data_IF_662609797184
#
_entry.id   IF_662609797184
#
_cell.length_a   1.000
_cell.length_b   1.000
_cell.length_c   1.000
_cell.angle_alpha   90.00
_cell.angle_beta   90.00
_cell.angle_gamma   90.00
#
_symmetry.space_group_name_H-M   'P 1'
#
loop_
_entity.id
_entity.type
_entity.pdbx_description
1 polymer ?
#
# COMPACT_ATOMS: atom_id res chain seq x y z
N UNK A 1 8.09 28.12 61.25
CA UNK A 1 7.82 28.64 60.17
C UNK A 1 7.94 26.89 59.52
N UNK A 2 6.61 26.74 58.85
CA UNK A 2 6.64 25.28 58.15
C UNK A 2 6.86 25.81 56.72
N UNK A 3 7.59 24.82 56.09
CA UNK A 3 7.64 24.82 54.53
C UNK A 3 6.64 23.67 53.92
N UNK A 4 5.71 24.49 53.42
CA UNK A 4 4.65 23.48 52.45
C UNK A 4 5.15 23.07 51.18
N UNK A 5 5.65 21.74 50.87
CA UNK A 5 5.92 21.24 49.85
C UNK A 5 4.58 20.70 49.07
N UNK A 6 4.51 21.70 47.75
CA UNK A 6 3.48 21.75 46.92
C UNK A 6 4.29 20.21 45.99
N UNK A 7 3.40 19.65 46.16
CA UNK A 7 3.80 18.24 45.03
C UNK A 7 2.92 18.75 44.08
N UNK A 8 3.67 18.82 42.48
CA UNK A 8 3.26 19.11 41.25
C UNK A 8 2.99 17.60 40.73
N UNK A 9 1.81 17.12 40.68
CA UNK A 9 1.40 15.76 39.87
C UNK A 9 1.33 15.91 38.86
N UNK A 10 2.54 15.35 37.79
CA UNK A 10 2.21 15.82 36.41
C UNK A 10 1.00 14.82 36.25
N UNK A 11 0.18 14.71 35.81
CA UNK A 11 -0.92 13.92 34.94
C UNK A 11 -0.07 13.42 33.28
N UNK A 12 0.68 12.86 33.23
CA UNK A 12 0.84 12.55 31.92
C UNK A 12 -0.37 11.81 31.38
N UNK A 13 -1.22 12.91 30.85
CA UNK A 13 -2.13 12.51 29.86
C UNK A 13 -1.76 11.27 28.76
N UNK A 14 -1.84 10.52 29.13
CA UNK A 14 -1.60 8.75 28.05
C UNK A 14 -2.29 9.18 26.72
N UNK A 15 -2.59 10.46 26.16
CA UNK A 15 -2.72 10.50 24.68
C UNK A 15 -2.83 8.94 23.98
N UNK A 16 -3.68 7.81 24.50
CA UNK A 16 -3.89 6.92 23.53
C UNK A 16 -4.21 6.94 22.22
N UNK A 17 -3.18 6.85 21.05
CA UNK A 17 -3.52 7.44 20.01
C UNK A 17 -4.50 6.08 19.30
N UNK A 18 -5.64 6.07 19.50
CA UNK A 18 -6.52 5.30 18.13
C UNK A 18 -5.97 4.75 17.40
N UNK A 19 -5.57 3.42 17.11
CA UNK A 19 -5.03 2.78 15.64
C UNK A 19 -5.95 3.62 14.58
N UNK A 20 -5.31 4.02 13.58
CA UNK A 20 -6.43 4.50 12.73
C UNK A 20 -6.93 3.58 11.58
N UNK A 21 -7.82 3.13 11.64
CA UNK A 21 -8.40 1.91 10.61
C UNK A 21 -8.53 1.88 9.50
N UNK A 22 -8.03 0.78 8.61
CA UNK A 22 -7.82 0.67 7.25
C UNK A 22 -9.04 -0.20 6.84
N UNK A 23 -8.55 -0.45 5.30
CA UNK A 23 -8.88 -1.17 4.03
C UNK A 23 -7.96 -1.14 3.26
N UNK A 24 -7.14 -2.20 2.51
CA UNK A 24 -6.32 -2.50 1.66
C UNK A 24 -6.91 -3.31 0.75
N UNK A 25 -6.72 -2.71 -0.34
CA UNK A 25 -6.38 -3.32 -2.07
C UNK A 25 -5.30 -3.83 -2.17
N UNK A 26 -5.17 -4.86 -2.70
CA UNK A 26 -3.72 -4.85 -3.56
C UNK A 26 -3.86 -6.48 -4.86
N UNK A 27 -3.06 -6.13 -5.14
CA UNK A 27 -2.59 -7.16 -6.39
C UNK A 27 -1.37 -8.11 -6.06
N UNK A 28 -1.14 -8.34 -5.15
CA UNK A 28 -0.31 -9.46 -4.29
C UNK A 28 0.47 -10.27 -5.22
N UNK A 29 1.35 -10.73 -5.88
CA UNK A 29 1.84 -11.38 -6.79
C UNK A 29 3.01 -12.71 -5.87
N UNK A 30 3.71 -11.98 -4.78
CA UNK A 30 4.89 -12.88 -4.37
C UNK A 30 4.94 -14.50 -4.19
N UNK A 31 6.03 -14.87 -4.41
CA UNK A 31 6.07 -16.82 -4.78
C UNK A 31 6.28 -17.06 -5.84
N UNK A 32 5.69 -16.02 -6.58
CA UNK A 32 5.16 -16.23 -8.34
C UNK A 32 6.72 -15.85 -9.14
N UNK A 33 7.53 -16.50 -10.08
CA UNK A 33 8.61 -16.39 -10.41
C UNK A 33 8.48 -15.04 -11.42
N UNK A 34 9.19 -14.45 -11.86
CA UNK A 34 9.46 -12.75 -12.31
C UNK A 34 8.16 -11.74 -12.32
N UNK A 35 7.71 -12.00 -10.76
CA UNK A 35 6.73 -10.98 -10.58
C UNK A 35 6.91 -10.13 -9.31
N UNK A 36 6.36 -9.01 -9.24
CA UNK A 36 6.15 -7.64 -8.52
C UNK A 36 6.24 -8.18 -6.94
N UNK A 37 7.19 -7.67 -5.66
CA UNK A 37 6.96 -8.09 -4.46
C UNK A 37 6.45 -7.07 -3.79
N UNK A 38 6.63 -5.97 -4.14
CA UNK A 38 6.39 -4.64 -2.99
C UNK A 38 4.93 -4.81 -2.96
N UNK A 39 3.99 -5.15 -2.75
CA UNK A 39 2.86 -4.89 -2.07
C UNK A 39 2.76 -6.21 -1.14
N UNK A 40 3.81 -7.41 -1.00
CA UNK A 40 3.91 -7.98 -0.10
C UNK A 40 4.59 -7.39 0.98
N UNK A 41 5.88 -6.63 0.50
CA UNK A 41 6.75 -5.87 1.59
C UNK A 41 5.93 -4.33 2.08
N UNK A 42 4.43 -4.30 1.07
CA UNK A 42 3.59 -3.18 2.21
C UNK A 42 2.91 -4.07 3.17
N UNK A 43 2.20 -5.22 2.37
CA UNK A 43 1.24 -5.87 3.43
C UNK A 43 2.48 -6.51 4.74
N UNK A 44 3.51 -7.04 4.97
CA UNK A 44 4.13 -6.97 6.18
C UNK A 44 4.22 -6.16 7.14
N UNK A 45 4.50 -4.49 6.34
CA UNK A 45 4.71 -3.49 6.64
C UNK A 45 3.60 -2.95 7.27
N UNK A 46 2.34 -3.11 7.07
CA UNK A 46 1.02 -2.83 7.82
C UNK A 46 0.96 -4.08 8.40
N UNK A 47 0.71 -5.26 8.67
CA UNK A 47 1.13 -6.37 9.87
C UNK A 47 1.69 -5.65 11.16
N UNK A 48 2.66 -5.40 10.02
CA UNK A 48 3.84 -5.30 11.91
C UNK A 48 3.53 -3.75 12.43
N UNK A 49 2.56 -2.95 12.08
CA UNK A 49 2.34 -1.45 12.05
C UNK A 49 1.38 -1.10 13.39
N UNK A 50 1.59 -0.99 14.47
CA UNK A 50 0.59 -0.98 15.42
C UNK A 50 -0.10 0.39 15.74
N UNK A 51 -0.11 1.46 14.63
CA UNK A 51 -0.61 2.35 14.39
C UNK A 51 -1.92 2.49 13.20
N UNK A 52 -1.92 1.12 12.78
CA UNK A 52 -3.30 0.72 11.93
C UNK A 52 -4.03 -0.32 12.71
N UNK A 53 -5.36 -0.54 12.23
CA UNK A 53 -6.16 -1.45 12.59
C UNK A 53 -6.42 -1.73 11.35
N UNK A 54 -5.93 -3.15 10.46
CA UNK A 54 -7.12 -4.02 9.19
C UNK A 54 -8.03 -4.32 9.58
N UNK A 55 -9.15 -3.59 8.73
CA UNK A 55 -10.51 -3.88 8.89
C UNK A 55 -10.61 -5.63 7.94
N UNK A 56 -9.91 -5.24 6.87
CA UNK A 56 -10.26 -6.30 5.70
C UNK A 56 -8.97 -6.15 4.71
N UNK A 57 -8.99 -7.20 3.56
CA UNK A 57 -8.20 -7.08 2.52
C UNK A 57 -8.81 -7.34 1.16
N UNK A 58 -9.25 -6.46 0.61
CA UNK A 58 -9.65 -6.75 -0.94
C UNK A 58 -8.21 -7.17 -1.97
N UNK A 59 -8.27 -8.54 -2.88
CA UNK A 59 -7.43 -8.43 -3.93
C UNK A 59 -7.94 -7.66 -5.26
N UNK A 60 -7.17 -7.51 -5.95
CA UNK A 60 -7.76 -7.57 -7.78
C UNK A 60 -6.61 -8.24 -8.43
N UNK A 61 -6.85 -8.02 -9.60
CA UNK A 61 -6.27 -8.46 -10.32
C UNK A 61 -4.75 -7.25 -10.54
N UNK A 62 -3.86 -7.76 -11.61
CA UNK A 62 -2.89 -6.68 -11.59
C UNK A 62 -1.43 -7.35 -12.14
N UNK A 63 -0.41 -7.26 -10.81
CA UNK A 63 0.74 -8.08 -11.09
C UNK A 63 0.23 -9.39 -11.41
N UNK A 64 -0.74 -10.15 -11.18
CA UNK A 64 -1.47 -11.45 -11.66
C UNK A 64 -2.70 -11.13 -11.39
N UNK A 65 -2.92 -12.50 -12.04
CA UNK A 65 -4.31 -13.11 -12.43
C UNK A 65 -4.81 -13.15 -10.91
N UNK A 66 -6.80 -12.57 -11.06
CA UNK A 66 -7.28 -12.65 -9.00
C UNK A 66 -7.05 -13.73 -8.76
N UNK A 67 -7.36 -14.91 -9.28
CA UNK A 67 -7.18 -16.10 -8.42
C UNK A 67 -5.57 -16.37 -7.73
N UNK A 68 -4.62 -15.51 -8.29
CA UNK A 68 -3.20 -15.89 -8.08
C UNK A 68 -2.95 -14.98 -6.76
N UNK A 69 -3.49 -13.78 -6.79
CA UNK A 69 -3.35 -12.34 -6.23
C UNK A 69 -4.52 -12.78 -4.88
N UNK A 70 -5.48 -13.42 -4.82
CA UNK A 70 -6.06 -14.15 -4.11
C UNK A 70 -5.23 -15.00 -3.08
N UNK A 71 -4.83 -15.85 -3.88
CA UNK A 71 -3.83 -16.83 -2.68
C UNK A 71 -2.31 -16.23 -2.13
N UNK A 72 -1.76 -15.87 -2.98
CA UNK A 72 -1.16 -14.79 -1.90
C UNK A 72 -1.35 -13.99 -1.40
N UNK A 73 -1.76 -13.39 -0.83
CA UNK A 73 -2.77 -12.57 -0.29
C UNK A 73 -3.19 -13.39 1.20
N UNK A 74 -3.79 -14.46 1.17
CA UNK A 74 -4.29 -15.28 1.85
C UNK A 74 -3.20 -16.26 2.39
N UNK A 75 -2.12 -16.21 1.95
CA UNK A 75 -0.83 -17.28 2.20
C UNK A 75 -0.26 -16.01 3.13
N UNK A 76 0.33 -14.66 2.62
CA UNK A 76 0.89 -14.05 3.33
C UNK A 76 0.13 -13.59 4.53
N UNK A 77 -1.47 -13.58 5.02
CA UNK A 77 -2.59 -13.51 6.17
C UNK A 77 -2.44 -14.50 6.90
N UNK A 78 -2.49 -15.76 6.57
CA UNK A 78 -1.91 -17.17 6.81
C UNK A 78 -0.73 -17.40 8.06
N UNK A 79 0.10 -16.50 7.36
CA UNK A 79 1.73 -16.64 8.09
C UNK A 79 1.84 -15.57 8.99
N UNK A 80 1.71 -14.32 8.52
CA UNK A 80 1.82 -13.26 9.26
C UNK A 80 1.04 -12.38 9.80
N UNK A 81 -0.63 -12.72 9.18
CA UNK A 81 -1.60 -11.59 9.31
C UNK A 81 -1.61 -12.04 11.08
N UNK A 82 -1.59 -12.46 12.02
CA UNK A 82 -1.97 -12.95 13.23
C UNK A 82 -1.47 -11.87 14.04
N UNK A 83 -0.06 -10.85 13.82
CA UNK A 83 0.36 -9.32 14.33
C UNK A 83 -0.80 -8.46 14.13
N UNK A 84 -1.13 -8.54 13.04
CA UNK A 84 -2.62 -7.36 13.07
C UNK A 84 -4.17 -8.19 13.10
N UNK A 85 -4.29 -9.44 13.97
CA UNK A 85 -5.28 -10.06 14.52
C UNK A 85 -6.61 -9.89 13.05
N UNK A 86 -5.27 -10.49 11.68
CA UNK A 86 -5.70 -10.88 10.76
C UNK A 86 -5.85 -12.69 10.26
N UNK A 87 -7.43 -13.20 9.53
CA UNK A 87 -7.43 -14.42 9.52
C UNK A 87 -7.78 -14.59 7.96
N UNK A 88 -7.78 -15.70 7.30
CA UNK A 88 -8.05 -15.67 6.07
C UNK A 88 -9.52 -14.92 5.44
N UNK A 89 -10.34 -14.59 6.58
CA UNK A 89 -11.93 -15.02 6.16
C UNK A 89 -11.43 -13.36 6.04
N UNK A 90 -10.67 -12.59 6.48
CA UNK A 90 -10.33 -11.07 6.02
C UNK A 90 -10.04 -10.69 4.90
N UNK A 91 -9.76 -11.89 3.88
CA UNK A 91 -9.47 -11.71 2.50
C UNK A 91 -10.43 -11.70 1.35
N UNK A 92 -10.96 -10.79 0.74
CA UNK A 92 -12.08 -10.65 -0.22
C UNK A 92 -11.45 -10.51 -1.69
N UNK A 93 -12.02 -11.60 -2.56
CA UNK A 93 -11.89 -11.52 -4.16
C UNK A 93 -12.71 -10.16 -4.58
N UNK A 94 -11.91 -9.43 -5.15
CA UNK A 94 -12.63 -8.35 -5.81
C UNK A 94 -12.82 -8.84 -7.53
N UNK A 95 -12.19 -7.35 -8.54
CA UNK A 95 -12.21 -7.51 -9.99
C UNK A 95 -11.10 -8.62 -10.37
N UNK A 96 -11.34 -9.35 -11.39
CA UNK A 96 -10.55 -10.04 -11.97
C UNK A 96 -9.97 -9.36 -13.35
N UNK A 97 -10.60 -8.34 -13.84
CA UNK A 97 -10.04 -7.40 -14.64
C UNK A 97 -10.82 -5.73 -14.95
N UNK A 98 -10.51 -5.12 -15.95
CA UNK A 98 -11.11 -3.65 -15.66
C UNK A 98 -12.65 -4.07 -16.06
N UNK A 99 -12.98 -4.77 -16.99
CA UNK A 99 -14.57 -5.26 -17.50
C UNK A 99 -15.31 -5.67 -16.24
N UNK A 100 -14.91 -6.14 -15.27
CA UNK A 100 -15.83 -6.45 -14.00
C UNK A 100 -16.07 -4.33 -12.88
N UNK A 101 -15.60 -3.85 -13.58
CA UNK A 101 -15.92 -2.21 -13.13
C UNK A 101 -17.91 -2.22 -12.99
N UNK A 102 -18.53 -2.08 -11.78
CA UNK A 102 -19.36 -2.02 -11.26
C UNK A 102 -20.00 -3.29 -10.87
N UNK A 103 -19.53 -4.74 -11.37
CA UNK A 103 -19.93 -5.87 -10.75
C UNK A 103 -19.88 -5.97 -9.39
N UNK A 104 -20.64 -6.24 -8.96
CA UNK A 104 -20.73 -6.16 -7.28
C UNK A 104 -19.72 -8.01 -6.80
N UNK A 105 -19.33 -7.94 -5.87
CA UNK A 105 -18.14 -9.01 -5.93
C UNK A 105 -17.99 -9.18 -3.67
N UNK A 106 -17.37 -10.45 -4.09
CA UNK A 106 -17.27 -10.31 -2.75
C UNK A 106 -16.23 -9.16 -1.78
N UNK A 107 -15.19 -8.67 -2.52
CA UNK A 107 -14.73 -7.32 -2.12
C UNK A 107 -15.87 -6.30 -1.49
N UNK A 108 -16.38 -6.12 -2.58
CA UNK A 108 -17.34 -5.05 -2.31
C UNK A 108 -18.45 -4.98 -0.98
N UNK A 109 -18.88 -6.38 -1.38
CA UNK A 109 -19.99 -6.73 -0.29
C UNK A 109 -19.54 -6.69 1.15
N UNK A 110 -18.01 -7.45 1.30
CA UNK A 110 -17.46 -6.99 3.03
C UNK A 110 -17.17 -5.82 3.17
N UNK A 111 -16.62 -4.83 2.30
CA UNK A 111 -15.99 -3.43 2.27
C UNK A 111 -17.70 -2.48 2.73
N UNK A 112 -18.94 -2.90 2.23
CA UNK A 112 -20.27 -2.32 2.70
C UNK A 112 -19.88 -2.41 4.05
N UNK A 113 -19.97 -3.66 4.20
CA UNK A 113 -20.46 -4.20 5.83
C UNK A 113 -19.34 -3.64 6.78
N UNK A 114 -18.17 -3.31 6.73
CA UNK A 114 -17.15 -2.62 7.26
C UNK A 114 -18.00 -1.19 7.44
N UNK A 115 -18.16 -0.82 6.24
CA UNK A 115 -18.50 0.65 6.07
C UNK A 115 -19.58 1.11 6.82
N UNK A 116 -20.66 0.48 7.20
CA UNK A 116 -21.61 0.20 7.90
C UNK A 116 -21.75 0.58 9.11
N UNK A 117 -20.31 -0.08 9.48
CA UNK A 117 -20.30 0.00 10.92
C UNK A 117 -19.05 1.60 11.52
N UNK A 118 -18.48 1.54 10.45
CA UNK A 118 -17.14 2.49 10.83
C UNK A 118 -17.04 2.75 9.85
N UNK A 119 -16.01 4.08 9.83
CA UNK A 119 -15.11 4.49 8.69
C UNK A 119 -14.12 4.17 8.55
N UNK A 120 -13.46 3.80 7.12
CA UNK A 120 -12.18 3.26 6.88
C UNK A 120 -11.28 4.52 6.22
N UNK A 121 -9.86 4.72 6.57
CA UNK A 121 -8.99 5.23 5.22
C UNK A 121 -8.45 3.88 4.26
N UNK A 122 -8.87 3.97 3.18
CA UNK A 122 -8.85 3.16 1.54
C UNK A 122 -7.26 2.77 1.19
N UNK A 123 -6.68 2.24 1.18
CA UNK A 123 -5.30 1.89 0.59
C UNK A 123 -5.02 1.31 -0.05
N UNK A 124 -4.84 1.72 -1.89
CA UNK A 124 -4.99 0.68 -2.62
C UNK A 124 -3.41 0.57 -3.75
N UNK A 125 -3.34 -0.70 -3.34
CA UNK A 125 -1.89 -1.03 -3.86
C UNK A 125 -1.82 -1.51 -5.40
N UNK A 126 -2.92 -1.93 -5.77
CA UNK A 126 -3.21 -2.22 -7.22
C UNK A 126 -4.32 -1.57 -7.39
N UNK A 127 -4.74 -1.47 -9.01
CA UNK A 127 -5.79 -1.11 -9.96
C UNK A 127 -7.05 -0.50 -8.57
N UNK A 128 -7.81 0.41 -9.43
CA UNK A 128 -8.84 1.03 -8.36
C UNK A 128 -10.27 0.04 -8.73
N UNK A 129 -10.02 -0.66 -9.40
CA UNK A 129 -11.17 -0.94 -9.84
C UNK A 129 -12.64 -1.59 -8.54
N UNK A 130 -12.19 -2.37 -7.90
CA UNK A 130 -12.80 -2.75 -6.38
C UNK A 130 -13.39 -1.59 -5.61
N UNK A 131 -12.79 -0.07 -5.44
CA UNK A 131 -13.15 1.04 -5.28
C UNK A 131 -13.89 1.84 -5.89
N UNK A 132 -13.69 1.75 -7.08
CA UNK A 132 -14.74 2.07 -8.36
C UNK A 132 -16.13 1.94 -8.38
N UNK A 133 -15.89 0.15 -7.78
CA UNK A 133 -17.24 -0.55 -8.47
C UNK A 133 -17.94 -0.33 -6.93
N UNK A 134 -17.49 -0.10 -5.58
CA UNK A 134 -17.96 0.05 -4.84
C UNK A 134 -18.92 1.57 -4.75
N UNK A 135 -18.31 2.61 -5.23
CA UNK A 135 -18.95 4.00 -5.23
C UNK A 135 -19.68 4.13 -6.03
N UNK A 136 -19.60 2.97 -7.42
CA UNK A 136 -20.45 3.10 -9.09
C UNK A 136 -22.03 2.25 -7.36
N UNK A 137 -21.99 1.02 -7.25
CA UNK A 137 -23.14 0.62 -6.58
C UNK A 137 -23.41 1.28 -5.12
N UNK A 138 -22.59 2.08 -4.41
CA UNK A 138 -22.74 2.45 -3.14
C UNK A 138 -22.20 4.06 -2.72
N UNK A 139 -23.07 5.25 -3.90
CA UNK A 139 -22.43 6.68 -4.19
C UNK A 139 -22.86 6.98 -2.57
N UNK A 140 -23.66 7.14 -1.96
CA UNK A 140 -24.26 7.31 -0.70
C UNK A 140 -22.99 7.34 0.33
N UNK A 141 -22.45 6.02 0.20
CA UNK A 141 -21.31 5.37 1.06
C UNK A 141 -19.79 6.01 0.93
N UNK A 142 -19.55 6.56 0.24
CA UNK A 142 -18.56 7.72 -0.40
C UNK A 142 -18.17 8.22 0.81
N UNK A 143 -18.58 8.91 1.94
CA UNK A 143 -18.73 9.87 2.59
C UNK A 143 -17.97 9.14 4.08
N UNK A 144 -18.32 7.44 4.20
CA UNK A 144 -17.64 6.37 5.11
C UNK A 144 -16.25 6.19 4.67
N UNK A 145 -15.55 6.44 3.53
CA UNK A 145 -14.30 6.89 3.24
C UNK A 145 -13.54 7.75 3.73
N UNK A 146 -12.63 7.38 4.49
CA UNK A 146 -12.14 9.25 5.40
C UNK A 146 -11.29 9.41 4.19
N UNK A 147 -10.23 8.87 3.63
CA UNK A 147 -9.33 9.28 2.50
C UNK A 147 -8.70 7.99 1.70
N UNK A 148 -8.83 7.82 0.96
CA UNK A 148 -7.98 6.90 -0.22
C UNK A 148 -6.51 7.06 -0.33
N UNK A 149 -5.17 6.53 -0.15
CA UNK A 149 -4.00 6.29 -0.43
C UNK A 149 -3.67 5.41 -1.79
N UNK A 150 -3.80 5.78 -2.70
CA UNK A 150 -3.01 5.30 -3.77
C UNK A 150 -1.35 5.49 -4.52
N UNK A 151 -1.21 4.43 -4.56
CA UNK A 151 0.01 3.43 -5.65
C UNK A 151 -0.06 4.42 -7.06
N UNK A 152 0.06 5.67 -7.36
CA UNK A 152 -0.17 6.10 -8.90
C UNK A 152 -0.18 7.62 -8.68
N UNK A 153 0.01 8.15 -10.15
CA UNK A 153 -0.20 9.20 -10.54
C UNK A 153 1.44 9.70 -11.11
N UNK A 154 1.29 10.30 -12.31
CA UNK A 154 2.61 10.65 -12.89
C UNK A 154 2.78 12.25 -12.81
N UNK A 155 3.71 12.79 -13.34
CA UNK A 155 3.79 14.38 -13.91
C UNK A 155 3.62 14.15 -15.37
N UNK A 156 2.74 15.47 -15.96
CA UNK A 156 2.61 15.58 -17.42
C UNK A 156 3.70 15.34 -18.08
N UNK A 157 3.58 14.10 -19.31
CA UNK A 157 4.72 13.70 -20.28
C UNK A 157 5.82 13.29 -19.55
N UNK A 158 5.56 12.99 -18.57
CA UNK A 158 6.86 11.78 -18.07
C UNK A 158 6.77 10.52 -17.74
N UNK A 159 7.47 9.82 -18.61
CA UNK A 159 7.67 8.12 -18.31
C UNK A 159 8.65 7.96 -17.21
N UNK A 160 8.16 6.99 -16.37
CA UNK A 160 9.07 6.33 -15.48
C UNK A 160 10.20 5.14 -15.88
N UNK A 161 11.44 5.77 -16.16
CA UNK A 161 12.58 5.36 -16.83
C UNK A 161 13.69 4.76 -15.97
N UNK A 162 14.55 3.54 -16.20
CA UNK A 162 15.07 2.90 -15.09
C UNK A 162 16.52 2.42 -16.01
N UNK A 163 17.36 2.50 -15.22
CA UNK A 163 19.08 2.00 -15.38
C UNK A 163 19.51 3.36 -16.43
N UNK A 164 20.58 2.62 -16.57
CA UNK A 164 22.30 4.04 -16.76
C UNK A 164 21.67 4.40 -17.84
N UNK A 165 20.97 3.43 -18.84
CA UNK A 165 20.72 4.09 -20.19
C UNK A 165 19.74 4.94 -20.24
N UNK A 166 18.84 4.62 -19.12
CA UNK A 166 17.08 4.93 -19.28
C UNK A 166 16.25 3.99 -19.95
N UNK A 167 16.42 3.49 -20.57
CA UNK A 167 16.03 2.60 -21.96
C UNK A 167 14.73 1.31 -21.13
N UNK A 168 14.63 1.30 -19.82
CA UNK A 168 13.46 0.51 -19.37
C UNK A 168 12.44 1.40 -18.59
N UNK A 169 11.44 1.63 -19.53
CA UNK A 169 9.68 2.29 -18.90
C UNK A 169 9.04 1.62 -18.83
N UNK A 170 8.43 1.93 -17.80
CA UNK A 170 7.39 1.62 -16.89
C UNK A 170 6.23 2.59 -16.89
N UNK A 171 5.11 2.02 -17.03
CA UNK A 171 3.79 3.32 -17.32
C UNK A 171 3.65 3.31 -15.69
N UNK A 172 2.55 4.14 -15.19
CA UNK A 172 1.67 4.13 -14.00
C UNK A 172 0.76 2.66 -14.38
N UNK A 173 1.19 1.56 -13.73
CA UNK A 173 0.69 -0.13 -13.97
C UNK A 173 -0.73 -0.21 -13.16
N UNK A 174 -1.00 1.01 -12.08
CA UNK A 174 -2.59 0.36 -11.61
C UNK A 174 -2.92 1.48 -12.25
N UNK A 175 -3.14 3.06 -12.96
CA UNK A 175 -3.79 3.58 -13.59
C UNK A 175 -4.19 3.11 -14.90
N UNK A 176 -2.82 2.50 -15.63
CA UNK A 176 -2.93 2.20 -16.78
C UNK A 176 -4.16 0.70 -17.07
N UNK A 177 -3.89 -0.42 -16.05
CA UNK A 177 -4.84 -1.25 -16.29
C UNK A 177 -6.12 -0.70 -16.22
N UNK A 178 -6.43 0.37 -15.49
CA UNK A 178 -8.32 0.87 -15.40
C UNK A 178 -8.02 2.46 -15.09
N UNK A 179 -7.70 2.67 -16.05
CA UNK A 179 -8.13 4.21 -16.34
C UNK A 179 -9.14 5.08 -15.90
N UNK A 180 -10.45 4.15 -16.49
CA UNK A 180 -12.12 4.49 -16.48
C UNK A 180 -12.38 4.32 -14.48
N UNK A 181 -11.80 3.36 -14.03
CA UNK A 181 -11.90 2.86 -11.97
C UNK A 181 -11.05 4.55 -11.94
N UNK A 182 -9.90 4.75 -12.19
CA UNK A 182 -9.09 5.71 -11.19
C UNK A 182 -9.43 7.26 -11.98
N UNK A 183 -10.22 7.36 -12.88
CA UNK A 183 -11.21 8.53 -13.48
C UNK A 183 -12.41 8.39 -12.45
N UNK A 184 -13.06 7.33 -12.39
CA UNK A 184 -14.27 7.58 -11.35
C UNK A 184 -13.92 8.04 -9.49
N UNK A 185 -13.05 7.31 -9.37
CA UNK A 185 -12.71 7.51 -7.87
C UNK A 185 -11.77 9.03 -7.78
N UNK A 186 -11.59 9.78 -8.95
CA UNK A 186 -11.09 11.00 -8.67
C UNK A 186 -11.73 11.83 -9.21
N UNK A 187 -13.17 11.60 -9.44
CA UNK A 187 -14.37 12.40 -9.79
C UNK A 187 -14.84 12.13 -8.23
N UNK A 188 -14.58 11.62 -7.06
CA UNK A 188 -15.04 11.14 -5.98
C UNK A 188 -14.66 12.77 -5.29
N UNK A 189 -15.59 12.78 -4.33
CA UNK A 189 -15.28 13.70 -3.08
C UNK A 189 -14.41 13.42 -1.69
N UNK A 190 -14.11 11.83 -2.48
CA UNK A 190 -12.87 11.46 -1.05
C UNK A 190 -11.53 12.12 -1.22
N UNK A 191 -10.81 12.61 -0.07
CA UNK A 191 -9.66 12.78 0.02
C UNK A 191 -8.76 11.96 -0.50
N UNK A 192 -7.91 12.48 -1.64
CA UNK A 192 -7.10 11.79 -2.27
C UNK A 192 -5.55 11.98 -2.04
N UNK A 193 -4.75 11.22 -1.33
CA UNK A 193 -3.42 11.12 -1.25
C UNK A 193 -2.99 10.41 -2.11
N UNK A 194 -2.17 10.72 -2.53
CA UNK A 194 -1.32 9.73 -4.05
C UNK A 194 0.12 9.27 -3.82
N UNK A 195 0.67 8.38 -3.92
CA UNK A 195 1.91 7.95 -3.91
C UNK A 195 2.27 7.54 -5.25
N UNK A 196 3.13 8.35 -5.88
CA UNK A 196 3.73 8.58 -7.23
C UNK A 196 4.56 7.16 -7.52
N UNK A 197 4.38 6.43 -8.29
CA UNK A 197 5.46 5.22 -8.98
C UNK A 197 7.31 5.73 -8.54
N UNK A 198 6.69 7.18 -9.66
CA UNK A 198 8.11 7.77 -9.66
C UNK A 198 8.98 8.53 -8.25
N UNK A 199 8.07 8.53 -7.20
CA UNK A 199 8.63 9.13 -6.21
C UNK A 199 8.78 7.49 -5.05
N UNK A 200 8.19 6.37 -5.19
CA UNK A 200 8.35 5.22 -4.52
C UNK A 200 9.35 4.24 -4.94
N UNK A 201 9.94 5.12 -6.37
CA UNK A 201 11.63 4.24 -7.25
C UNK A 201 12.32 4.62 -6.33
N UNK A 202 12.18 5.63 -5.75
CA UNK A 202 13.58 5.78 -4.88
C UNK A 202 13.70 4.59 -3.72
N UNK A 203 12.77 4.47 -3.43
CA UNK A 203 12.75 3.34 -2.07
C UNK A 203 13.65 1.96 -2.63
N UNK A 204 14.43 1.64 -2.32
CA UNK A 204 15.28 1.07 -3.04
C UNK A 204 15.44 -0.09 -2.18
N UNK A 205 15.51 -1.23 -1.90
CA UNK A 205 15.83 -2.84 -1.16
C UNK A 205 17.23 -3.44 -2.36
N UNK A 206 18.22 -3.42 -1.54
CA UNK A 206 19.14 -4.45 -2.65
C UNK A 206 19.73 -5.95 -1.52
N UNK A 207 20.63 -6.30 -2.06
CA UNK A 207 21.15 -7.81 -1.49
C UNK A 207 21.93 -7.78 0.23
N UNK A 208 22.28 -6.48 0.00
CA UNK A 208 22.31 -6.33 1.37
C UNK A 208 21.18 -6.18 2.70
N UNK A 209 19.87 -5.44 2.30
CA UNK A 209 18.77 -5.49 2.94
C UNK A 209 17.95 -6.71 3.01
N UNK A 210 18.17 -7.78 2.04
CA UNK A 210 17.70 -8.81 1.95
C UNK A 210 18.65 -10.05 2.56
N UNK A 211 19.55 -10.08 2.74
CA UNK A 211 20.12 -10.72 3.76
C UNK A 211 20.34 -10.30 5.40
N UNK A 212 19.77 -8.81 5.53
CA UNK A 212 19.76 -8.24 6.86
C UNK A 212 18.18 -8.78 7.05
N UNK A 213 17.03 -8.52 6.14
CA UNK A 213 15.50 -9.39 6.25
C UNK A 213 15.98 -10.82 6.57
N UNK A 214 16.40 -11.59 5.77
CA UNK A 214 16.78 -13.83 5.98
C UNK A 214 17.21 -13.17 7.49
N UNK A 215 18.40 -13.10 7.96
CA UNK A 215 18.63 -13.32 9.49
C UNK A 215 17.53 -12.83 10.84
N UNK A 216 16.46 -11.72 10.30
CA UNK A 216 15.72 -11.93 10.88
C UNK A 216 14.37 -12.93 11.50
N UNK A 217 15.06 -13.82 10.68
CA UNK A 217 13.66 -15.06 10.51
C UNK A 217 11.93 -14.69 10.17
N UNK A 218 11.04 -15.30 10.27
CA UNK A 218 10.07 -15.07 10.25
C UNK A 218 9.51 -14.35 9.06
N UNK A 219 8.89 -13.08 9.02
CA UNK A 219 8.29 -12.59 7.43
C UNK A 219 9.50 -11.85 6.93
N UNK A 220 10.47 -11.49 7.39
CA UNK A 220 11.77 -10.95 6.73
C UNK A 220 12.70 -12.17 6.05
N UNK A 221 12.71 -13.26 6.45
CA UNK A 221 12.69 -14.38 5.96
C UNK A 221 12.03 -14.83 4.63
N UNK A 222 11.08 -15.05 4.64
CA UNK A 222 10.41 -15.24 3.87
C UNK A 222 10.27 -14.06 2.46
N UNK A 223 10.55 -12.99 2.64
CA UNK A 223 9.93 -11.55 1.89
C UNK A 223 11.86 -11.56 0.90
N UNK A 224 12.98 -11.95 1.94
CA UNK A 224 14.00 -12.14 1.23
C UNK A 224 14.10 -13.29 0.50
N UNK A 225 13.70 -14.45 0.90
CA UNK A 225 13.71 -15.49 0.02
C UNK A 225 13.36 -15.29 -1.47
N UNK A 226 11.89 -15.09 -1.49
CA UNK A 226 10.41 -15.02 -2.64
C UNK A 226 11.17 -13.50 -3.15
N UNK A 227 11.96 -12.60 -2.82
CA UNK A 227 12.28 -11.72 -3.81
C UNK A 227 13.55 -11.29 -4.55
N UNK A 228 14.69 -12.85 -4.47
CA UNK A 228 15.70 -13.11 -4.87
C UNK A 228 15.91 -12.98 -6.08
N UNK A 229 14.88 -13.56 -7.33
CA UNK A 229 14.44 -13.66 -8.68
C UNK A 229 14.35 -12.06 -8.66
N UNK A 230 13.21 -11.66 -8.43
CA UNK A 230 12.85 -10.25 -8.57
C UNK A 230 14.11 -9.51 -8.24
N UNK A 231 14.90 -9.12 -7.22
CA UNK A 231 16.46 -8.20 -7.26
C UNK A 231 17.03 -8.56 -7.89
N UNK A 232 17.28 -10.06 -8.73
CA UNK A 232 18.24 -10.35 -9.46
C UNK A 232 17.84 -9.41 -11.04
N UNK A 233 16.74 -9.62 -11.56
CA UNK A 233 16.22 -8.89 -12.72
C UNK A 233 16.34 -7.67 -12.59
N UNK A 234 15.56 -6.59 -11.15
CA UNK A 234 16.16 -5.02 -11.36
C UNK A 234 18.06 -5.04 -11.17
N UNK A 235 18.75 -5.79 -10.64
CA UNK A 235 19.59 -5.58 -10.46
C UNK A 235 20.78 -5.86 -11.71
N UNK A 236 20.74 -6.66 -12.57
CA UNK A 236 21.50 -7.35 -13.94
C UNK A 236 20.82 -6.95 -15.06
N UNK A 237 19.56 -6.99 -15.18
CA UNK A 237 18.44 -6.87 -16.82
C UNK A 237 18.60 -5.16 -16.47
N UNK A 238 17.46 -4.54 -15.06
CA UNK A 238 17.34 -3.33 -15.42
C UNK A 238 18.44 -2.43 -15.49
N UNK A 239 19.95 -3.04 -14.22
CA UNK A 239 20.66 -2.45 -13.87
C UNK A 239 20.82 -1.33 -12.77
N UNK A 240 19.86 -1.58 -11.85
CA UNK A 240 19.70 -0.23 -11.10
C UNK A 240 20.27 -1.28 -9.46
N UNK A 241 20.63 -0.38 -8.69
CA UNK A 241 21.34 -0.18 -7.76
C UNK A 241 19.88 -1.06 -6.25
N UNK A 242 19.51 -1.43 -6.87
CA UNK A 242 18.32 -2.58 -6.27
C UNK A 242 16.71 -2.63 -6.62
N UNK A 243 15.68 -3.28 -5.77
CA UNK A 243 14.83 -3.02 -6.68
C UNK A 243 13.44 -2.75 -5.93
N UNK A 244 13.29 -1.46 -6.56
CA UNK A 244 12.11 -0.45 -6.39
C UNK A 244 10.70 -1.34 -5.70
N UNK A 245 10.51 -0.93 -4.24
CA UNK A 245 9.54 -1.15 -3.19
C UNK A 245 8.64 -0.24 -2.90
N UNK A 246 7.61 0.05 -4.44
CA UNK A 246 7.02 0.68 -4.91
C UNK A 246 5.78 1.31 -3.44
N UNK A 247 5.19 0.02 -3.20
CA UNK A 247 3.71 0.19 -2.85
C UNK A 247 4.08 0.19 -0.89
N UNK A 248 5.18 0.24 -0.43
CA UNK A 248 5.28 0.16 0.95
C UNK A 248 5.39 1.40 1.50
N UNK A 249 5.31 2.43 0.35
CA UNK A 249 5.98 3.77 0.49
C UNK A 249 4.40 4.38 0.78
N UNK A 250 3.14 3.48 0.29
CA UNK A 250 1.97 3.81 0.65
C UNK A 250 1.34 3.53 2.38
N UNK A 251 2.00 2.94 3.02
CA UNK A 251 1.94 2.29 4.20
C UNK A 251 2.23 3.93 5.44
N UNK A 252 3.58 4.29 5.17
CA UNK A 252 4.28 5.42 5.61
C UNK A 252 3.28 6.73 5.90
N UNK A 253 2.30 6.97 5.41
CA UNK A 253 1.41 8.03 5.75
C UNK A 253 0.39 7.72 6.89
N UNK A 254 0.30 6.63 7.05
CA UNK A 254 -0.76 5.97 8.09
C UNK A 254 0.40 5.74 9.27
N UNK A 255 1.58 4.94 9.47
CA UNK A 255 2.73 5.19 10.58
C UNK A 255 3.46 6.21 10.87
N UNK A 256 4.58 6.89 9.84
CA UNK A 256 5.41 7.63 10.29
C UNK A 256 4.88 9.38 8.99
N UNK A 257 4.10 9.66 9.37
CA UNK A 257 3.68 10.84 7.88
C UNK A 257 4.64 11.74 7.85
N UNK A 258 5.65 11.87 9.09
CA UNK A 258 6.38 13.21 9.42
C UNK A 258 8.21 12.65 8.25
N UNK A 259 7.61 11.32 8.10
CA UNK A 259 9.22 10.79 7.33
C UNK A 259 8.96 11.44 5.64
N UNK A 260 7.62 11.94 5.20
CA UNK A 260 7.11 11.86 3.87
C UNK A 260 7.20 13.63 3.32
N UNK A 261 7.62 13.99 2.52
CA UNK A 261 7.13 15.07 1.56
C UNK A 261 5.66 15.37 0.93
N UNK A 262 4.65 15.82 1.87
CA UNK A 262 3.29 15.71 1.33
C UNK A 262 3.00 17.16 0.75
N UNK A 263 2.63 17.44 -0.61
CA UNK A 263 2.47 18.79 -0.97
C UNK A 263 0.53 18.78 -1.51
N UNK A 264 0.21 19.41 -1.13
CA UNK A 264 -0.72 19.96 -2.43
C UNK A 264 -0.58 20.29 -3.38
N UNK A 265 -0.99 19.07 -4.31
CA UNK A 265 -1.40 19.24 -6.08
C UNK A 265 -2.69 19.21 -6.71
N UNK A 266 -2.57 19.57 -7.91
CA UNK A 266 -3.94 19.52 -8.76
C UNK A 266 -4.03 17.97 -9.82
N UNK A 267 -4.68 17.40 -9.76
CA UNK A 267 -5.23 15.72 -10.38
C UNK A 267 -6.21 15.59 -11.26
N UNK A 268 -5.68 15.20 -12.25
CA UNK A 268 -6.88 15.49 -13.60
C UNK A 268 -6.22 13.97 -14.36
N UNK A 269 -7.30 13.58 -14.93
CA UNK A 269 -7.15 12.04 -16.30
C UNK A 269 -6.42 12.71 -17.42
N UNK A 270 -5.69 12.73 -18.02
CA UNK A 270 -5.38 12.84 -19.70
C UNK A 270 -6.36 12.55 -20.61
N UNK A 271 -6.34 13.17 -21.77
CA UNK A 271 -6.78 12.36 -23.00
C UNK A 271 -6.05 10.77 -23.15
N UNK A 272 -5.17 10.50 -22.75
CA UNK A 272 -4.34 9.21 -22.76
C UNK A 272 -4.82 8.25 -21.70
N UNK A 273 -5.61 8.82 -20.88
CA UNK A 273 -6.05 8.26 -19.86
C UNK A 273 -5.05 7.48 -18.39
N UNK A 274 -4.02 8.84 -18.39
CA UNK A 274 -2.45 8.71 -17.01
C UNK A 274 -3.51 9.93 -16.41
N UNK A 275 -3.27 9.24 -14.88
CA UNK A 275 -3.95 10.14 -14.18
C UNK A 275 -1.90 11.42 -14.20
N UNK A 276 -2.56 12.39 -14.14
CA UNK A 276 -1.17 13.64 -14.54
C UNK A 276 -1.88 14.60 -13.04
N UNK A 277 -0.24 14.63 -12.45
CA UNK A 277 -0.20 15.35 -11.18
C UNK A 277 0.29 16.84 -11.72
N UNK A 278 0.01 18.35 -11.02
CA UNK A 278 0.43 19.31 -11.26
C UNK A 278 0.91 20.37 -10.11
N UNK A 279 1.37 21.34 -9.96
CA UNK A 279 1.62 22.23 -8.81
C UNK A 279 0.76 23.18 -8.98
N UNK A 280 0.04 23.60 -10.68
CA UNK A 280 -0.25 24.65 -10.57
C UNK A 280 -2.02 23.87 -11.21
N UNK A 281 -3.43 24.65 -10.60
CA UNK A 281 -4.91 24.32 -10.81
C UNK A 281 -4.55 24.58 -12.68
N UNK A 282 -5.33 23.45 -12.93
CA UNK A 282 -5.42 23.00 -14.54
C UNK A 282 -6.90 22.71 -14.70
N UNK A 283 -7.62 23.01 -16.02
CA UNK A 283 -9.03 22.45 -15.85
C UNK A 283 -9.62 21.48 -15.98
N UNK A 284 -10.49 21.27 -14.58
CA UNK A 284 -10.54 19.65 -15.18
C UNK A 284 -9.98 19.06 -13.82
N UNK A 285 -8.75 19.47 -13.08
CA UNK A 285 -8.19 18.82 -11.91
C UNK A 285 -9.01 19.24 -10.46
N UNK A 286 -8.81 18.38 -9.92
CA UNK A 286 -8.56 18.38 -8.40
C UNK A 286 -7.65 18.43 -7.27
N UNK A 287 -7.89 18.86 -6.29
CA UNK A 287 -6.83 18.73 -5.10
C UNK A 287 -6.55 17.33 -4.79
N UNK A 288 -5.70 17.20 -4.83
CA UNK A 288 -4.90 15.72 -4.58
C UNK A 288 -3.81 16.30 -3.04
N UNK A 289 -3.61 14.80 -2.34
CA UNK A 289 -2.45 15.27 -1.31
C UNK A 289 -1.31 14.25 -2.29
N UNK A 290 0.00 14.90 -2.56
CA UNK A 290 0.72 14.12 -3.21
C UNK A 290 2.07 14.06 -2.45
N UNK A 291 2.55 12.94 -2.46
CA UNK A 291 3.98 12.47 -2.12
C UNK A 291 4.74 12.52 -3.00
N UNK A 292 5.64 13.81 -2.71
CA UNK A 292 6.88 14.64 -3.47
C UNK A 292 8.24 13.44 -3.27
N UNK A 293 8.31 13.28 -2.09
CA UNK A 293 9.28 12.60 -1.85
C UNK A 293 9.40 12.14 -0.11
N UNK A 294 10.29 11.84 0.55
CA UNK A 294 10.56 10.88 1.91
C UNK A 294 11.95 11.26 2.36
N UNK A 295 12.31 11.07 3.31
CA UNK A 295 13.20 11.61 4.35
C UNK A 295 14.84 9.57 4.11
N UNK A 296 15.64 10.14 4.28
CA UNK A 296 16.64 8.94 4.30
C UNK A 296 16.06 7.62 5.51
N UNK A 297 15.76 8.35 6.58
CA UNK A 297 15.44 7.73 7.58
C UNK A 297 13.72 6.31 6.90
N UNK A 298 13.55 6.59 6.14
CA UNK A 298 12.24 6.12 5.81
C UNK A 298 12.43 4.27 5.27
N UNK A 299 13.73 3.99 4.78
CA UNK A 299 14.19 2.61 4.14
C UNK A 299 14.31 1.78 5.47
N UNK A 300 15.30 3.17 6.71
CA UNK A 300 15.45 2.13 7.73
C UNK A 300 13.97 1.78 8.75
N UNK A 301 13.71 2.88 8.93
CA UNK A 301 12.27 2.64 9.19
C UNK A 301 10.97 1.50 8.95
N UNK A 302 11.21 1.32 7.45
CA UNK A 302 10.47 0.44 6.95
C UNK A 302 11.02 -1.14 7.26
N UNK A 303 12.41 -1.16 6.79
CA UNK A 303 13.36 -2.35 6.97
C UNK A 303 13.23 -3.05 8.60
N UNK A 304 13.34 -2.18 9.07
CA UNK A 304 13.41 -2.74 10.84
C UNK A 304 11.74 -3.15 11.40
N UNK A 305 10.94 -2.38 10.40
CA UNK A 305 9.25 -2.99 10.61
C UNK A 305 9.23 -4.15 9.95
N UNK A 306 9.98 -4.88 9.35
CA UNK A 306 9.78 -6.21 8.30
C UNK A 306 10.38 -7.09 9.32
N UNK A 307 11.57 -6.43 9.49
CA UNK A 307 12.02 -7.49 10.90
C UNK A 307 11.91 -7.74 12.18
N UNK A 308 10.19 -6.97 12.82
CA UNK A 308 9.19 -7.78 14.01
C UNK A 308 9.72 -9.16 13.99
N UNK A 309 9.93 -9.84 15.10
CA UNK A 309 9.36 -10.85 15.59
C UNK A 309 8.01 -11.09 15.90
N UNK A 310 7.09 -12.14 15.72
CA UNK A 310 5.68 -12.12 16.13
C UNK A 310 5.82 -11.78 17.70
N UNK A 311 4.16 -11.55 18.07
CA UNK A 311 4.17 -10.83 19.79
C UNK A 311 4.44 -12.09 20.47
N UNK A 312 5.33 -12.28 21.89
CA UNK A 312 5.54 -13.59 22.58
C UNK A 312 4.22 -14.14 22.35
N UNK A 313 4.20 -15.28 22.15
CA UNK A 313 2.95 -16.42 21.89
C UNK A 313 2.61 -16.60 20.72
N UNK A 314 3.23 -16.74 19.66
CA UNK A 314 3.14 -16.56 17.82
C UNK A 314 3.97 -17.54 17.83
N UNK A 315 3.01 -19.19 17.86
CA UNK A 315 4.20 -20.11 17.21
C UNK A 315 4.62 -19.63 15.51
N UNK A 316 5.39 -19.75 15.01
CA UNK A 316 5.32 -19.71 13.60
C UNK A 316 4.56 -20.54 12.88
N UNK A 317 3.69 -20.40 11.85
CA UNK A 317 3.00 -20.81 10.69
C UNK A 317 4.20 -21.95 10.43
N UNK A 318 3.74 -23.66 10.30
CA UNK A 318 4.02 -24.50 9.60
C UNK A 318 4.36 -24.19 8.44
N UNK A 319 5.15 -24.83 7.44
CA UNK A 319 4.96 -24.27 5.76
C UNK A 319 4.08 -25.51 5.30
N UNK A 320 3.06 -24.98 4.63
CA UNK A 320 2.42 -25.68 3.68
C UNK A 320 3.39 -26.71 3.18
N UNK A 321 2.85 -28.07 3.11
CA UNK A 321 3.29 -28.87 2.62
C UNK A 321 3.15 -29.01 0.95
N UNK A 322 4.40 -28.87 -0.04
CA UNK A 322 4.51 -28.16 -0.90
C UNK A 322 3.34 -29.86 -2.25
#
# INVERSE_FOLDING_TARGET
MRKLCVFIAILCLACGTHAATVWIDTDVSIGSPFREVDDAFALVLAFHSPEIRITGLSTTYGNAPLGQTTRAARDLVQRFGRSADLTVDHVFAGAGSASDLGRRSGASDALTAILQKQKVTYIALGPLTNLATFLQLHPKMANRIERVIFVGGQAPGVSLAFGPTRSFHIHDANVFKDSAATGTVLRSNIPLTLVPTATGSHLLVDGADLRQLERSGGAGNYLSHESRIWLWFWTHFVKTNGGPIFDALAIVPMTRPELLSIKKRYARMDEAGNLVVTPRLTNGARTVRDCTGFALETKRFVLRRLQQAPRKGEAPAEPLGR
#
